data_IF_767135162489
#
_entry.id   IF_767135162489
#
_cell.length_a   1.000
_cell.length_b   1.000
_cell.length_c   1.000
_cell.angle_alpha   90.00
_cell.angle_beta   90.00
_cell.angle_gamma   90.00
#
_symmetry.space_group_name_H-M   'P 1'
#
loop_
_entity.id
_entity.type
_entity.pdbx_description
1 polymer ?
#
# COMPACT_ATOMS: atom_id res chain seq x y z
N UNK A 1 11.09 6.58 -11.09
CA UNK A 1 11.46 5.05 -11.07
C UNK A 1 9.87 4.46 -10.15
N UNK A 2 9.12 3.35 -11.10
CA UNK A 2 8.28 3.08 -10.61
C UNK A 2 8.55 1.81 -9.48
N UNK A 3 8.39 2.54 -7.99
CA UNK A 3 8.55 1.91 -6.90
C UNK A 3 7.88 0.59 -6.61
N UNK A 4 8.80 -0.77 -6.99
CA UNK A 4 8.53 -1.98 -6.68
C UNK A 4 8.04 -2.31 -5.49
N UNK A 5 7.09 -2.06 -5.11
CA UNK A 5 6.42 -2.46 -3.68
C UNK A 5 6.17 -3.87 -3.53
N UNK A 6 6.65 -5.02 -2.78
CA UNK A 6 5.95 -6.00 -2.24
C UNK A 6 5.06 -6.18 -1.07
N UNK A 7 4.83 -7.32 -0.75
CA UNK A 7 4.47 -7.49 0.34
C UNK A 7 5.02 -7.89 1.52
N UNK A 8 4.82 -7.29 2.78
CA UNK A 8 5.69 -6.78 4.00
C UNK A 8 5.69 -5.57 4.05
N UNK A 9 5.87 -4.83 2.88
CA UNK A 9 6.39 -3.27 2.87
C UNK A 9 5.19 -2.67 3.60
N UNK A 10 5.86 -1.77 4.63
CA UNK A 10 4.92 -0.99 5.34
C UNK A 10 5.42 0.10 4.36
N UNK A 11 3.55 0.74 3.88
CA UNK A 11 3.31 2.35 3.49
C UNK A 11 2.55 2.99 3.87
N UNK A 12 2.70 4.56 3.66
CA UNK A 12 1.76 5.34 3.58
C UNK A 12 1.02 5.87 2.61
N UNK A 13 -0.12 6.63 2.65
CA UNK A 13 -0.80 6.77 1.49
C UNK A 13 -1.38 8.56 1.70
N UNK A 14 -1.48 8.67 0.21
CA UNK A 14 -1.24 10.28 -0.06
C UNK A 14 -2.84 10.79 0.56
N UNK A 15 -3.99 10.05 0.41
CA UNK A 15 -5.02 10.11 0.24
C UNK A 15 -5.54 9.11 1.11
N UNK A 16 -7.02 9.65 2.15
CA UNK A 16 -7.08 9.00 2.83
C UNK A 16 -8.40 7.78 2.46
N UNK A 17 -9.12 6.87 3.10
CA UNK A 17 -10.25 6.33 2.41
C UNK A 17 -11.75 6.65 2.37
N UNK A 18 -12.76 6.50 1.38
CA UNK A 18 -13.87 7.53 2.02
C UNK A 18 -14.00 7.29 3.33
N UNK A 19 -13.88 6.52 4.29
CA UNK A 19 -14.26 5.71 5.17
C UNK A 19 -13.39 6.81 6.15
N UNK A 20 -12.06 7.05 5.88
CA UNK A 20 -11.08 8.02 7.71
C UNK A 20 -10.12 8.77 6.26
N UNK A 21 -9.64 9.83 7.63
CA UNK A 21 -8.89 10.57 6.50
C UNK A 21 -7.42 9.49 6.93
N UNK A 22 -6.97 9.48 6.00
CA UNK A 22 -5.76 7.65 5.35
C UNK A 22 -4.38 8.36 6.12
N UNK A 23 -4.54 9.01 7.30
CA UNK A 23 -2.97 9.28 8.04
C UNK A 23 -2.70 8.06 8.83
N UNK A 24 -1.88 6.91 8.05
CA UNK A 24 -1.76 5.82 8.76
C UNK A 24 -0.85 5.33 7.83
N UNK A 25 0.43 3.72 8.90
CA UNK A 25 0.48 2.90 7.76
C UNK A 25 0.05 1.48 7.90
N UNK A 26 0.01 1.49 6.17
CA UNK A 26 -0.24 -0.09 5.75
C UNK A 26 0.83 -0.55 5.44
N UNK A 27 0.62 -2.02 5.59
CA UNK A 27 1.02 -3.54 5.42
C UNK A 27 0.39 -3.68 4.34
N UNK A 28 1.39 -3.81 2.94
CA UNK A 28 1.03 -4.62 2.02
C UNK A 28 1.57 -6.18 2.48
N UNK A 29 -0.30 -6.84 2.03
CA UNK A 29 -0.04 -8.16 2.22
C UNK A 29 -0.63 -9.16 0.98
N UNK A 30 -0.25 -8.42 0.03
CA UNK A 30 -0.56 -9.31 -1.33
C UNK A 30 -0.42 -7.74 -2.73
N UNK A 31 0.12 -8.39 -3.72
CA UNK A 31 0.40 -7.82 -4.98
C UNK A 31 -0.63 -8.22 -5.38
N UNK A 32 -1.41 -7.45 -6.34
CA UNK A 32 -2.94 -8.10 -7.15
C UNK A 32 -2.05 -7.68 -8.79
N UNK A 33 -2.88 -8.46 -9.34
CA UNK A 33 -2.50 -8.34 -10.94
C UNK A 33 -3.02 -6.81 -11.54
N UNK A 34 -1.77 -6.81 -12.56
CA UNK A 34 -2.04 -5.35 -13.19
C UNK A 34 -3.54 -5.58 -13.36
N UNK A 35 -4.50 -4.15 -13.42
CA UNK A 35 -5.56 -3.73 -13.92
C UNK A 35 -5.42 -3.96 -15.53
N UNK A 36 -6.65 -3.41 -15.93
CA UNK A 36 -7.07 -3.23 -17.65
C UNK A 36 -6.20 -2.12 -18.21
N UNK A 37 -5.78 -1.21 -17.08
CA UNK A 37 -5.01 0.18 -17.41
C UNK A 37 -3.56 -0.14 -17.12
N UNK A 38 -3.06 -1.16 -16.89
CA UNK A 38 -1.72 -1.60 -16.87
C UNK A 38 -1.66 -1.30 -15.43
N UNK A 39 -2.28 -0.52 -14.34
CA UNK A 39 -1.29 0.04 -13.14
C UNK A 39 -1.67 -1.18 -12.09
N UNK A 40 -0.66 -1.42 -11.28
CA UNK A 40 -0.06 -2.05 -10.21
C UNK A 40 -1.01 -1.88 -9.19
N UNK A 41 -1.41 -2.76 -8.62
CA UNK A 41 -2.90 -2.66 -7.55
C UNK A 41 -1.76 -3.52 -6.63
N UNK A 42 -2.76 -3.52 -4.94
CA UNK A 42 -2.42 -3.45 -3.61
C UNK A 42 -3.06 -4.09 -2.85
N UNK A 43 -3.06 -4.66 -1.90
CA UNK A 43 -4.00 -5.09 -0.65
C UNK A 43 -3.45 -5.57 0.25
N UNK A 44 -3.79 -3.78 1.33
CA UNK A 44 -3.08 -3.47 2.58
C UNK A 44 -4.08 -3.81 3.53
N UNK A 45 -3.40 -4.10 4.50
CA UNK A 45 -3.64 -4.03 5.66
C UNK A 45 -3.47 -2.95 6.62
N UNK A 46 -4.39 -2.03 7.47
CA UNK A 46 -4.39 -1.01 8.42
C UNK A 46 -3.96 -1.61 10.31
N UNK A 47 -3.81 -0.79 10.76
CA UNK A 47 -3.57 -1.06 12.16
C UNK A 47 -4.76 -1.32 12.60
N UNK A 48 -6.32 -1.36 11.96
CA UNK A 48 -7.46 -1.13 12.23
C UNK A 48 -8.17 -2.93 11.96
N UNK A 49 -6.65 -3.44 11.58
CA UNK A 49 -6.92 -5.41 11.22
C UNK A 49 -7.45 -5.02 9.99
N UNK A 50 -8.43 -4.38 9.23
CA UNK A 50 -8.97 -4.04 7.78
C UNK A 50 -8.29 -4.42 6.62
N UNK A 51 -8.42 -4.90 5.53
CA UNK A 51 -8.40 -4.94 4.22
C UNK A 51 -8.81 -4.05 2.82
N UNK A 52 -8.10 -3.40 2.39
CA UNK A 52 -8.04 -2.32 1.22
C UNK A 52 -7.58 -2.70 0.05
N UNK A 53 -8.09 -2.41 -1.07
CA UNK A 53 -7.67 -2.40 -2.24
C UNK A 53 -6.82 -1.23 -2.38
N UNK A 54 -5.92 -1.15 -3.23
CA UNK A 54 -5.18 0.55 -3.46
C UNK A 54 -4.57 0.30 -4.50
N UNK A 55 -4.36 0.85 -5.35
CA UNK A 55 -3.42 0.93 -6.78
C UNK A 55 -2.26 2.11 -6.31
N UNK A 56 -0.93 1.75 -6.72
CA UNK A 56 0.10 2.49 -6.77
C UNK A 56 0.42 3.84 -6.78
N UNK A 57 -0.64 4.76 -7.24
CA UNK A 57 -0.62 5.75 -7.34
C UNK A 57 -0.91 6.94 -5.84
N UNK A 58 -1.48 5.83 -5.43
CA UNK A 58 -2.21 5.61 -4.06
C UNK A 58 -1.03 6.10 -2.96
N UNK A 59 -0.09 5.41 -3.51
CA UNK A 59 1.01 5.36 -2.13
C UNK A 59 1.69 6.48 -2.32
N UNK A 60 2.00 7.40 -1.09
CA UNK A 60 2.87 8.31 -0.63
C UNK A 60 4.23 8.12 -0.44
N UNK A 61 4.59 6.91 0.62
CA UNK A 61 5.96 6.72 1.01
C UNK A 61 6.03 5.41 1.19
N UNK A 62 7.02 4.66 1.57
CA UNK A 62 7.14 3.19 1.33
C UNK A 62 8.17 3.54 3.18
N UNK A 63 7.91 2.74 4.12
CA UNK A 63 8.73 2.48 5.23
C UNK A 63 9.13 1.34 5.05
N UNK A 64 10.36 0.90 4.48
CA UNK A 64 10.99 -0.59 4.40
C UNK A 64 10.79 -1.03 6.17
N UNK A 65 10.79 -1.60 6.41
CA UNK A 65 11.08 -2.84 7.67
C UNK A 65 11.99 -2.96 7.62
N UNK A 66 12.62 -2.39 8.72
CA UNK A 66 13.80 -2.72 9.33
C UNK A 66 14.58 -3.95 9.47
N UNK A 67 14.66 -5.04 8.66
CA UNK A 67 15.30 -6.46 8.43
C UNK A 67 15.99 -6.21 7.21
N UNK A 68 17.21 -5.56 7.27
CA UNK A 68 18.35 -6.34 6.86
C UNK A 68 19.95 -5.52 8.34
N UNK A 69 20.04 -6.70 8.69
CA UNK A 69 21.32 -6.03 9.56
C UNK A 69 22.28 -7.56 9.37
#
# INVERSE_FOLDING_TARGET
>A
MPSNYQQGDVISLTFGFLDRPGVGNFQIIRVLPVNEKGQRQYRVRGADGRERAIEAHQIRSRSKSLSEI
#
